data_IF_992681677275
#
_entry.id   IF_992681677275
#
_cell.length_a   1.000
_cell.length_b   1.000
_cell.length_c   1.000
_cell.angle_alpha   90.00
_cell.angle_beta   90.00
_cell.angle_gamma   90.00
#
_symmetry.space_group_name_H-M   'P 1'
#
loop_
_entity.id
_entity.type
_entity.pdbx_description
1 polymer ?
#
# COMPACT_ATOMS: atom_id res chain seq x y z
N UNK A 1 -7.30 11.96 8.84
CA UNK A 1 -7.67 10.15 8.90
C UNK A 1 -6.80 10.32 8.18
N UNK A 2 -6.26 8.74 8.73
CA UNK A 2 -5.47 7.78 7.79
C UNK A 2 -5.73 6.29 7.64
N UNK A 3 -6.30 6.23 6.61
CA UNK A 3 -6.20 4.90 6.02
C UNK A 3 -4.92 3.90 5.15
N UNK A 4 -5.16 2.83 5.92
CA UNK A 4 -3.76 1.93 5.69
C UNK A 4 -4.59 0.59 4.19
N UNK A 5 -3.98 1.13 3.30
CA UNK A 5 -4.17 -0.03 2.11
C UNK A 5 -3.20 -0.95 2.20
N UNK A 6 -2.14 -1.64 0.95
CA UNK A 6 -1.30 -2.67 0.48
C UNK A 6 -1.04 -2.25 -1.13
N UNK A 7 0.38 -2.45 -1.19
CA UNK A 7 0.35 -2.92 -2.65
C UNK A 7 -0.32 -3.96 -3.63
N UNK A 8 -1.08 -4.67 -2.42
CA UNK A 8 -1.85 -5.49 -3.32
C UNK A 8 -2.87 -4.48 -4.14
N UNK A 9 -3.30 -3.76 -3.68
CA UNK A 9 -4.33 -2.22 -3.97
C UNK A 9 -4.07 -2.32 -5.83
N UNK A 10 -2.77 -2.51 -6.01
CA UNK A 10 -2.45 -2.21 -7.16
C UNK A 10 -1.95 -3.62 -8.38
N UNK A 11 -1.30 -4.61 -7.62
CA UNK A 11 -0.79 -5.86 -8.17
C UNK A 11 -1.68 -7.09 -7.36
N UNK A 12 -2.77 -7.67 -7.96
CA UNK A 12 -3.39 -8.63 -7.16
C UNK A 12 -2.26 -9.98 -6.33
N UNK A 13 -2.73 -10.64 -5.59
CA UNK A 13 -1.75 -11.85 -5.38
C UNK A 13 -3.05 -13.03 -4.97
N UNK A 14 -2.65 -14.00 -6.00
CA UNK A 14 -3.62 -15.04 -6.37
C UNK A 14 -4.14 -15.58 -5.22
N UNK A 15 -2.94 -15.66 -4.53
CA UNK A 15 -3.34 -16.67 -3.30
C UNK A 15 -4.20 -15.83 -1.93
N UNK A 16 -4.42 -14.51 -2.16
CA UNK A 16 -5.32 -13.43 -1.37
C UNK A 16 -6.17 -12.70 -1.96
N UNK A 17 -7.10 -13.79 -2.94
CA UNK A 17 -7.71 -12.71 -3.68
C UNK A 17 -9.02 -11.75 -3.27
N UNK A 18 -9.04 -11.59 -2.20
CA UNK A 18 -10.40 -11.04 -1.60
C UNK A 18 -9.28 -9.93 -0.92
N UNK A 19 -8.49 -9.93 -0.19
CA UNK A 19 -7.62 -9.02 0.60
C UNK A 19 -7.66 -8.10 -0.45
N UNK A 20 -6.88 -9.06 -1.77
CA UNK A 20 -6.30 -7.61 -2.44
C UNK A 20 -7.47 -6.75 -3.23
N UNK A 21 -8.41 -7.58 -3.93
CA UNK A 21 -9.94 -7.01 -4.26
C UNK A 21 -10.39 -5.72 -3.01
N UNK A 22 -10.14 -6.11 -1.63
CA UNK A 22 -10.63 -5.27 -0.37
C UNK A 22 -9.77 -3.87 -0.58
N UNK A 23 -8.24 -4.41 -0.60
CA UNK A 23 -7.29 -2.95 -0.99
C UNK A 23 -7.13 -2.38 -1.86
N UNK A 24 -7.68 -2.85 -2.88
CA UNK A 24 -8.04 -1.77 -4.42
C UNK A 24 -9.04 -1.27 -4.34
N UNK A 25 -10.25 -1.59 -3.62
CA UNK A 25 -11.51 -0.93 -3.16
C UNK A 25 -11.74 0.33 -1.79
N UNK A 26 -10.29 0.05 -1.49
CA UNK A 26 -10.39 1.16 -0.45
C UNK A 26 -9.10 2.01 -0.61
N UNK A 27 -8.27 1.87 -1.66
CA UNK A 27 -7.50 2.86 -2.57
C UNK A 27 -8.35 3.54 -3.13
N UNK A 28 -9.38 3.16 -3.91
CA UNK A 28 -10.31 3.88 -4.93
C UNK A 28 -11.08 5.00 -3.95
N UNK A 29 -11.41 4.12 -3.02
CA UNK A 29 -12.55 4.85 -1.80
C UNK A 29 -11.55 6.15 -1.27
N UNK A 30 -10.06 6.24 -0.58
CA UNK A 30 -9.32 6.99 -0.11
C UNK A 30 -9.10 7.97 -1.00
N UNK A 31 -9.03 7.67 -2.47
CA UNK A 31 -8.34 8.55 -3.24
C UNK A 31 -10.42 9.83 -3.52
N UNK A 32 -11.80 8.87 -3.77
CA UNK A 32 -12.21 9.21 -3.42
C UNK A 32 -12.96 10.38 -2.15
N UNK A 33 -12.76 9.71 -1.15
CA UNK A 33 -12.56 10.69 0.18
C UNK A 33 -11.96 12.02 0.72
N UNK A 34 -10.77 11.90 -0.26
CA UNK A 34 -9.63 13.48 -0.52
C UNK A 34 -10.60 14.03 -0.95
N UNK A 35 -11.10 13.77 -1.91
CA UNK A 35 -11.58 15.16 -3.19
C UNK A 35 -12.90 15.35 -2.04
N UNK A 36 -14.00 14.53 -1.85
CA UNK A 36 -14.76 14.74 -0.97
C UNK A 36 -15.02 15.56 0.29
N UNK A 37 -13.61 15.25 0.90
CA UNK A 37 -13.47 15.92 2.38
C UNK A 37 -12.76 17.49 2.36
N UNK A 38 -12.06 17.70 0.93
CA UNK A 38 -11.62 18.61 1.24
C UNK A 38 -11.74 20.31 1.44
N UNK A 39 -12.95 20.25 0.79
CA UNK A 39 -13.98 21.34 1.26
C UNK A 39 -14.17 21.67 2.73
N UNK A 40 -13.91 20.82 3.62
CA UNK A 40 -14.39 20.80 4.96
C UNK A 40 -13.11 21.01 5.56
N UNK A 41 -11.86 21.00 4.79
CA UNK A 41 -10.71 21.23 5.58
C UNK A 41 -9.98 19.84 6.54
N UNK A 42 -10.84 18.51 5.72
CA UNK A 42 -10.25 17.30 6.66
C UNK A 42 -9.36 16.69 5.84
N UNK A 43 -8.36 16.23 6.30
CA UNK A 43 -7.13 15.76 5.99
C UNK A 43 -7.51 14.27 5.21
N UNK A 44 -7.73 13.93 4.26
CA UNK A 44 -7.25 12.14 4.76
C UNK A 44 -5.76 11.61 3.47
N UNK A 45 -5.36 10.75 4.38
CA UNK A 45 -3.93 9.98 4.15
C UNK A 45 -4.09 8.64 4.09
N UNK A 46 -3.49 8.78 2.36
CA UNK A 46 -3.32 6.80 2.41
C UNK A 46 -1.58 6.30 2.92
N UNK A 47 -1.61 5.16 3.59
CA UNK A 47 -0.34 4.56 3.93
C UNK A 47 -0.68 3.19 2.99
N UNK A 48 0.45 3.27 2.16
CA UNK A 48 0.45 1.97 1.17
C UNK A 48 2.12 1.32 1.25
N UNK A 49 1.80 -0.16 2.56
CA UNK A 49 2.84 -0.58 2.96
C UNK A 49 3.25 -1.72 2.02
N UNK A 50 4.64 -2.20 2.10
CA UNK A 50 4.96 -3.47 1.18
C UNK A 50 4.69 -4.66 2.50
N UNK A 51 5.25 -5.96 2.03
CA UNK A 51 4.97 -6.85 2.85
C UNK A 51 6.18 -6.29 3.83
N UNK A 52 5.75 -6.61 5.41
CA UNK A 52 6.80 -6.34 6.59
C UNK A 52 7.15 -7.29 7.43
N UNK A 53 7.86 -7.11 8.39
CA UNK A 53 8.34 -8.60 9.21
C UNK A 53 7.32 -8.18 10.60
N UNK A 54 6.28 -8.97 9.98
CA UNK A 54 4.95 -9.21 11.17
C UNK A 54 4.53 -10.85 11.32
N UNK A 55 3.57 -11.17 12.27
CA UNK A 55 2.91 -12.52 12.19
C UNK A 55 2.13 -12.17 10.87
N UNK A 56 1.63 -11.63 10.29
CA UNK A 56 0.57 -11.06 9.03
C UNK A 56 0.64 -12.59 7.95
N UNK A 57 -0.88 -13.67 8.29
CA UNK A 57 -1.22 -14.61 7.67
C UNK A 57 -0.50 -15.66 8.36
N UNK A 58 0.41 -15.90 9.15
CA UNK A 58 1.21 -16.46 10.31
C UNK A 58 2.74 -15.96 10.61
N UNK A 59 3.38 -16.55 11.61
CA UNK A 59 4.25 -16.42 12.26
C UNK A 59 5.64 -17.10 11.24
N UNK A 60 6.96 -16.32 11.15
CA UNK A 60 7.66 -16.42 10.23
C UNK A 60 7.31 -16.39 8.33
N UNK A 61 6.15 -15.75 8.12
CA UNK A 61 5.83 -16.28 7.30
C UNK A 61 6.57 -14.95 6.18
N UNK A 62 7.19 -13.96 7.28
CA UNK A 62 7.41 -12.33 6.48
C UNK A 62 8.77 -12.05 7.16
N UNK A 63 9.51 -12.91 8.18
CA UNK A 63 10.97 -12.54 8.52
C UNK A 63 11.76 -12.04 7.61
N UNK A 64 11.75 -12.15 6.81
CA UNK A 64 12.78 -11.86 5.92
C UNK A 64 12.09 -10.14 4.45
N UNK A 65 10.93 -9.74 5.09
CA UNK A 65 10.28 -8.19 5.18
C UNK A 65 11.58 -7.78 5.72
N UNK A 66 11.06 -6.65 5.24
CA UNK A 66 12.29 -5.26 5.99
C UNK A 66 10.91 -5.13 7.03
N UNK A 67 11.78 -4.69 8.05
CA UNK A 67 11.59 -4.28 9.65
C UNK A 67 10.81 -3.38 9.58
N UNK A 68 9.50 -3.51 10.42
CA UNK A 68 8.45 -2.61 10.95
C UNK A 68 8.95 -0.99 11.55
N UNK A 69 10.24 -1.14 11.77
CA UNK A 69 10.82 0.58 12.38
C UNK A 69 11.54 1.41 11.17
N UNK A 70 11.85 0.12 10.34
CA UNK A 70 12.24 1.13 9.00
C UNK A 70 11.21 1.57 8.28
N UNK A 71 10.17 1.17 8.21
CA UNK A 71 8.98 1.41 7.42
C UNK A 71 8.56 2.68 8.60
N UNK A 72 8.00 2.73 9.73
CA UNK A 72 7.30 3.70 10.65
C UNK A 72 8.17 4.93 10.10
N UNK A 73 9.92 5.26 10.43
CA UNK A 73 10.67 6.29 10.59
C UNK A 73 10.08 6.63 9.11
N UNK A 74 10.29 6.00 7.50
CA UNK A 74 9.80 6.76 6.49
C UNK A 74 8.25 7.10 6.45
N UNK A 75 7.32 6.62 7.25
CA UNK A 75 5.86 7.14 7.87
C UNK A 75 6.38 8.95 8.05
N UNK A 76 6.72 8.93 9.29
CA UNK A 76 6.60 10.03 9.72
C UNK A 76 7.42 11.32 9.04
N UNK A 77 8.64 10.47 8.47
CA UNK A 77 9.67 11.35 7.79
C UNK A 77 8.75 11.91 6.08
N UNK A 78 7.33 11.42 5.85
CA UNK A 78 6.67 11.61 4.39
C UNK A 78 5.56 12.50 5.23
N UNK A 79 4.82 12.22 6.59
CA UNK A 79 4.14 12.96 6.94
C UNK A 79 4.61 14.41 7.45
N UNK A 80 5.90 14.54 7.95
CA UNK A 80 6.27 15.66 8.03
C UNK A 80 6.64 16.59 6.72
N UNK A 81 6.78 16.13 6.04
CA UNK A 81 6.91 16.48 4.80
C UNK A 81 5.62 16.86 4.08
N UNK A 82 4.36 16.36 4.49
CA UNK A 82 3.03 17.07 3.87
C UNK A 82 2.34 16.42 3.01
N UNK A 83 2.92 15.20 2.77
CA UNK A 83 2.63 13.77 1.61
C UNK A 83 0.68 13.53 2.13
N UNK A 84 0.31 13.11 1.27
CA UNK A 84 -0.77 12.47 1.68
C UNK A 84 -0.88 11.09 1.61
N UNK A 85 -0.40 10.57 0.36
CA UNK A 85 0.12 9.20 -0.15
C UNK A 85 1.54 8.88 0.38
N UNK A 86 1.69 7.92 1.19
CA UNK A 86 2.34 7.40 2.09
C UNK A 86 3.40 6.03 1.78
N UNK A 87 4.25 5.77 0.80
CA UNK A 87 4.84 4.70 0.47
C UNK A 87 6.22 4.48 1.35
N UNK A 88 6.68 2.88 1.25
CA UNK A 88 7.60 2.37 1.70
C UNK A 88 8.05 1.32 0.57
N UNK A 89 9.74 1.60 0.14
CA UNK A 89 10.30 0.34 -0.58
C UNK A 89 9.16 0.25 -2.15
N UNK A 90 9.09 -1.31 -2.19
CA UNK A 90 8.30 -1.58 -3.01
C UNK A 90 7.04 -1.34 -3.73
N UNK A 91 6.28 -0.72 -2.38
CA UNK A 91 5.07 0.12 -2.88
C UNK A 91 5.45 1.50 -3.60
N UNK A 92 6.19 2.00 -3.33
CA UNK A 92 6.35 3.43 -4.14
C UNK A 92 6.72 3.27 -5.92
N UNK A 93 7.06 1.71 -6.19
CA UNK A 93 7.44 1.12 -7.46
C UNK A 93 5.91 0.93 -8.19
N UNK A 94 4.99 0.40 -7.24
CA UNK A 94 3.66 -0.08 -7.98
C UNK A 94 2.55 0.91 -7.87
N UNK A 95 2.99 2.40 -6.79
CA UNK A 95 2.17 3.31 -7.14
C UNK A 95 2.08 4.40 -8.70
N UNK A 96 3.23 4.13 -8.74
CA UNK A 96 3.93 4.91 -9.34
C UNK A 96 4.36 4.02 -11.22
N UNK A 97 4.11 2.92 -11.16
CA UNK A 97 3.83 1.96 -12.29
C UNK A 97 2.98 2.02 -13.16
N UNK A 98 3.02 2.31 -14.40
CA UNK A 98 1.85 2.21 -15.84
C UNK A 98 1.57 1.24 -16.00
N UNK A 99 0.42 0.61 -16.82
CA UNK A 99 -0.52 -0.73 -16.72
C UNK A 99 0.39 -1.57 -17.11
N UNK A 100 1.57 -1.58 -18.22
CA UNK A 100 2.19 -3.02 -18.41
C UNK A 100 3.35 -3.27 -17.45
N UNK A 101 3.79 -2.33 -16.72
CA UNK A 101 4.79 -2.45 -15.70
C UNK A 101 3.95 -3.15 -14.42
N UNK A 102 2.46 -2.83 -14.36
CA UNK A 102 1.74 -3.58 -12.92
C UNK A 102 1.21 -4.81 -13.99
N UNK A 103 1.19 -4.93 -15.04
CA UNK A 103 0.94 -6.44 -15.48
C UNK A 103 2.32 -7.33 -15.57
N UNK A 104 3.75 -6.95 -16.04
CA UNK A 104 4.57 -7.42 -15.31
C UNK A 104 4.93 -7.97 -13.81
N UNK A 105 4.54 -6.86 -12.96
CA UNK A 105 4.57 -6.85 -11.72
C UNK A 105 3.87 -8.29 -11.39
N UNK A 106 2.40 -8.47 -11.50
CA UNK A 106 1.39 -9.34 -11.62
C UNK A 106 2.07 -10.87 -11.78
N UNK A 107 2.55 -10.91 -12.91
CA UNK A 107 3.50 -12.05 -13.39
C UNK A 107 4.23 -12.35 -12.42
N UNK A 108 5.59 -11.98 -12.27
CA UNK A 108 6.58 -11.58 -11.02
C UNK A 108 5.98 -12.74 -9.56
N UNK A 109 4.95 -11.82 -9.24
CA UNK A 109 4.19 -12.14 -7.66
C UNK A 109 3.41 -13.54 -8.07
N UNK A 110 3.03 -13.65 -9.53
CA UNK A 110 2.36 -15.01 -9.12
C UNK A 110 2.58 -16.53 -10.05
N UNK A 111 4.20 -16.55 -9.49
CA UNK A 111 4.69 -17.18 -10.40
C UNK A 111 4.13 -18.60 -10.94
N UNK A 112 3.69 -19.95 -12.22
CA UNK A 112 3.47 -20.36 -12.21
C UNK A 112 3.83 -22.01 -11.21
#
# INVERSE_FOLDING_TARGET
MINVTSGLAFVPYTKVPVYSATKAFFHSFTLSLQYLLQSKNIEVIEIIPPALNTDLGGKGLHDAAPPVSDFIQAIFNQLQAGKTELTFSFSEVLVKANPEELKSAFQRLNPS
#
